data_IF_889169236149
#
_entry.id   IF_889169236149
#
_cell.length_a   1.000
_cell.length_b   1.000
_cell.length_c   1.000
_cell.angle_alpha   90.00
_cell.angle_beta   90.00
_cell.angle_gamma   90.00
#
_symmetry.space_group_name_H-M   'P 1'
#
loop_
_entity.id
_entity.type
_entity.pdbx_description
1 polymer ?
#
# COMPACT_ATOMS: atom_id res chain seq x y z
N UNK A 1 22.98 11.22 5.79
CA UNK A 1 21.97 11.29 6.93
C UNK A 1 21.27 12.34 6.75
N UNK A 2 21.59 13.87 5.49
CA UNK A 2 20.86 14.86 5.41
C UNK A 2 19.45 14.96 5.24
N UNK A 3 19.38 13.83 4.74
CA UNK A 3 18.02 13.38 3.93
C UNK A 3 16.86 12.78 4.45
N UNK A 4 17.15 12.02 5.97
CA UNK A 4 16.65 11.16 6.68
C UNK A 4 15.86 12.66 7.62
N UNK A 5 17.20 13.48 8.25
CA UNK A 5 16.19 14.70 8.93
C UNK A 5 15.28 15.52 8.16
N UNK A 6 15.65 15.60 6.93
CA UNK A 6 14.61 16.53 5.67
C UNK A 6 13.08 15.90 5.53
N UNK A 7 13.17 14.56 5.61
CA UNK A 7 11.33 13.87 5.92
C UNK A 7 11.16 13.84 7.06
N UNK A 8 12.34 13.38 7.87
CA UNK A 8 11.37 13.84 9.44
C UNK A 8 10.87 15.26 9.84
N UNK A 9 11.64 16.29 9.41
CA UNK A 9 11.14 17.41 9.48
C UNK A 9 9.82 18.28 8.70
N UNK A 10 10.01 17.75 7.06
CA UNK A 10 8.57 17.72 6.74
C UNK A 10 7.39 16.91 7.36
N UNK A 11 7.77 15.37 7.56
CA UNK A 11 6.76 14.84 8.66
C UNK A 11 6.23 15.43 10.12
N UNK A 12 7.17 16.25 10.52
CA UNK A 12 6.92 16.21 11.57
C UNK A 12 6.00 17.62 11.29
N UNK A 13 6.11 18.50 10.38
CA UNK A 13 5.36 19.96 10.19
C UNK A 13 3.83 19.29 9.12
N UNK A 14 3.82 18.25 8.77
CA UNK A 14 2.71 17.54 8.00
C UNK A 14 2.25 17.68 9.11
N UNK A 15 2.29 16.67 9.48
CA UNK A 15 1.24 15.77 10.54
C UNK A 15 0.99 16.64 12.23
N UNK A 16 1.84 17.93 12.03
CA UNK A 16 1.43 18.79 13.57
C UNK A 16 0.54 19.77 13.38
N UNK A 17 -0.65 19.32 12.29
CA UNK A 17 -1.62 20.38 11.93
C UNK A 17 -3.02 19.53 12.30
N UNK A 18 -3.22 19.86 14.17
CA UNK A 18 -3.96 18.73 14.71
C UNK A 18 -5.24 19.23 14.06
N UNK A 19 -5.31 20.33 13.18
CA UNK A 19 -6.95 20.72 12.16
C UNK A 19 -6.89 19.54 11.20
N UNK A 20 -5.95 19.46 10.31
CA UNK A 20 -6.33 18.19 9.60
C UNK A 20 -6.65 16.94 9.60
N UNK A 21 -6.27 16.95 11.37
CA UNK A 21 -7.61 15.60 11.79
C UNK A 21 -8.97 15.29 11.77
N UNK A 22 -9.38 16.89 12.22
CA UNK A 22 -10.69 16.75 11.93
C UNK A 22 -11.39 16.63 10.71
N UNK A 23 -10.32 17.36 9.44
CA UNK A 23 -10.67 17.01 8.37
C UNK A 23 -10.58 15.59 7.75
N UNK A 24 -10.13 14.52 8.45
CA UNK A 24 -10.38 13.18 8.19
C UNK A 24 -12.15 12.55 7.80
N UNK A 25 -12.71 13.52 9.10
CA UNK A 25 -14.38 13.34 9.54
C UNK A 25 -15.22 13.78 7.99
N UNK A 26 -14.90 15.23 7.78
CA UNK A 26 -14.72 15.94 6.73
C UNK A 26 -14.73 14.83 5.00
N UNK A 27 -13.20 14.19 4.97
CA UNK A 27 -12.77 13.95 3.79
C UNK A 27 -14.14 12.49 3.71
N UNK A 28 -14.57 11.68 5.01
CA UNK A 28 -15.34 10.63 5.01
C UNK A 28 -16.22 10.78 4.31
N UNK A 29 -16.80 11.61 5.15
CA UNK A 29 -18.53 12.56 4.67
C UNK A 29 -18.53 12.65 2.99
N UNK A 30 -17.50 13.57 2.66
CA UNK A 30 -17.23 14.01 1.56
C UNK A 30 -17.11 12.26 0.57
N UNK A 31 -16.17 11.59 0.75
CA UNK A 31 -15.80 10.17 0.22
C UNK A 31 -17.42 9.37 -0.14
N UNK A 32 -17.88 9.28 1.01
CA UNK A 32 -19.22 8.66 0.93
C UNK A 32 -20.59 9.12 0.02
N UNK A 33 -20.51 10.89 0.67
CA UNK A 33 -21.94 11.23 -0.55
C UNK A 33 -21.14 11.58 -2.30
N UNK A 34 -20.38 11.70 -2.08
CA UNK A 34 -19.81 11.01 -3.54
C UNK A 34 -19.98 9.85 -4.35
N UNK A 35 -19.62 8.77 -3.47
CA UNK A 35 -19.98 7.42 -3.93
C UNK A 35 -22.04 7.65 -3.67
N UNK A 36 -22.44 7.80 -3.16
CA UNK A 36 -23.89 7.32 -3.13
C UNK A 36 -24.63 8.69 -3.91
N UNK A 37 -24.01 9.72 -4.39
CA UNK A 37 -24.98 10.38 -5.30
C UNK A 37 -24.69 9.68 -6.50
N UNK A 38 -23.54 9.29 -6.84
CA UNK A 38 -23.34 8.53 -8.04
C UNK A 38 -23.56 6.82 -8.62
N UNK A 39 -23.74 6.20 -7.11
CA UNK A 39 -23.75 4.66 -7.64
C UNK A 39 -25.16 4.23 -7.74
N UNK A 40 -26.36 4.92 -7.60
CA UNK A 40 -27.47 4.38 -8.07
C UNK A 40 -27.95 4.52 -9.86
N UNK A 41 -27.25 5.90 -10.32
CA UNK A 41 -27.26 6.39 -11.74
C UNK A 41 -26.11 5.84 -12.18
N UNK A 42 -25.30 4.62 -12.23
CA UNK A 42 -24.08 3.63 -12.80
C UNK A 42 -24.33 2.47 -13.03
N UNK A 43 -23.58 2.15 -14.83
CA UNK A 43 -23.67 0.59 -15.04
C UNK A 43 -22.65 -0.14 -13.31
N UNK A 44 -22.43 -1.66 -13.67
CA UNK A 44 -22.08 -2.19 -12.68
C UNK A 44 -20.28 -1.94 -12.39
N UNK A 45 -19.52 -1.84 -13.74
CA UNK A 45 -18.81 -1.54 -13.82
C UNK A 45 -17.97 -0.42 -12.54
N UNK A 46 -18.60 0.96 -13.08
CA UNK A 46 -18.78 1.91 -12.64
C UNK A 46 -18.98 1.70 -11.37
N UNK A 47 -19.97 1.31 -10.44
CA UNK A 47 -20.00 1.20 -9.03
C UNK A 47 -18.93 0.27 -8.25
N UNK A 48 -18.23 -0.32 -9.38
CA UNK A 48 -16.95 -1.09 -8.76
C UNK A 48 -16.10 0.07 -8.69
N UNK A 49 -15.75 1.18 -9.74
CA UNK A 49 -14.44 1.81 -9.83
C UNK A 49 -15.15 3.12 -8.68
N UNK A 50 -16.25 3.63 -8.30
CA UNK A 50 -16.81 4.44 -7.50
C UNK A 50 -16.49 3.34 -6.12
N UNK A 51 -16.60 2.65 -6.14
CA UNK A 51 -15.95 2.05 -4.60
C UNK A 51 -14.72 2.01 -4.43
N UNK A 52 -13.92 2.09 -5.15
CA UNK A 52 -12.22 1.97 -5.41
C UNK A 52 -12.15 3.51 -5.48
N UNK A 53 -12.76 4.37 -5.94
CA UNK A 53 -12.27 6.29 -5.62
C UNK A 53 -12.65 6.22 -3.62
N UNK A 54 -14.07 5.44 -3.44
CA UNK A 54 -14.50 5.58 -2.16
C UNK A 54 -12.82 5.66 -1.14
N UNK A 55 -12.56 3.78 -1.29
CA UNK A 55 -11.69 3.26 -0.11
C UNK A 55 -10.47 3.70 -0.73
N UNK A 56 -9.79 4.02 -1.82
CA UNK A 56 -8.85 5.16 -2.09
C UNK A 56 -8.69 6.63 -1.37
N UNK A 57 -9.77 7.13 -1.46
CA UNK A 57 -9.67 8.52 -0.39
C UNK A 57 -9.84 8.25 0.66
N UNK A 58 -10.17 7.18 1.66
CA UNK A 58 -10.45 7.23 2.91
C UNK A 58 -8.96 6.21 3.27
N UNK A 59 -8.28 5.87 2.66
CA UNK A 59 -6.71 4.97 2.68
C UNK A 59 -5.82 5.99 3.18
N UNK A 60 -6.03 7.07 2.49
CA UNK A 60 -5.12 8.29 2.71
C UNK A 60 -5.27 8.71 4.56
N UNK A 61 -6.95 9.38 4.82
CA UNK A 61 -7.30 10.02 5.65
C UNK A 61 -7.15 9.01 7.28
N UNK A 62 -7.15 8.01 7.04
CA UNK A 62 -6.98 6.49 8.08
C UNK A 62 -5.63 6.42 8.56
N UNK A 63 -4.97 6.14 7.51
CA UNK A 63 -3.12 6.21 7.72
C UNK A 63 -2.75 7.58 8.37
N UNK A 64 -2.82 8.68 7.65
CA UNK A 64 -2.87 10.13 8.54
C UNK A 64 -3.39 9.59 10.09
N UNK A 65 -4.49 9.33 10.02
CA UNK A 65 -5.32 9.58 11.64
C UNK A 65 -3.99 8.25 12.25
N UNK A 66 -4.13 7.13 12.00
CA UNK A 66 -3.64 6.02 12.22
C UNK A 66 -2.22 6.39 13.20
N UNK A 67 -0.90 6.45 11.92
CA UNK A 67 0.29 7.25 12.09
C UNK A 67 0.67 8.43 12.85
N UNK A 68 -0.52 9.49 12.91
CA UNK A 68 -0.83 10.42 14.07
C UNK A 68 -0.78 10.21 15.12
N UNK A 69 -1.66 9.52 15.39
CA UNK A 69 -2.45 8.84 17.16
C UNK A 69 -0.67 8.03 17.67
N UNK A 70 -0.29 7.35 16.86
CA UNK A 70 1.21 6.32 17.10
C UNK A 70 2.15 7.69 17.56
N UNK A 71 2.62 8.40 16.33
CA UNK A 71 4.01 9.41 16.70
C UNK A 71 3.55 10.45 17.67
N UNK A 72 2.28 11.24 17.94
CA UNK A 72 2.58 12.42 18.54
C UNK A 72 1.68 12.45 19.90
N UNK A 73 0.36 10.87 19.92
CA UNK A 73 -0.22 10.87 20.96
C UNK A 73 0.41 9.72 21.83
N UNK A 74 1.46 9.01 21.60
CA UNK A 74 2.24 8.05 21.77
C UNK A 74 1.20 7.12 21.97
N UNK A 75 -0.01 6.87 21.15
CA UNK A 75 -1.26 6.00 21.52
C UNK A 75 -1.32 4.80 20.07
N UNK A 76 -1.46 3.49 20.64
CA UNK A 76 -1.64 2.40 19.68
C UNK A 76 -3.16 2.53 19.78
N UNK A 77 -3.44 2.69 18.90
CA UNK A 77 -5.21 2.63 18.24
C UNK A 77 -5.41 1.44 17.53
N UNK A 78 -6.19 0.45 17.99
CA UNK A 78 -6.62 -0.77 17.32
C UNK A 78 -7.86 -0.20 16.23
N UNK A 79 -8.68 0.90 16.75
CA UNK A 79 -9.81 1.14 15.98
C UNK A 79 -9.12 1.54 14.59
N UNK A 80 -8.14 2.76 14.97
CA UNK A 80 -7.73 3.54 13.41
C UNK A 80 -6.61 2.78 13.03
N UNK A 81 -6.13 1.65 13.46
CA UNK A 81 -5.47 0.81 12.62
C UNK A 81 -6.11 -0.40 11.66
N UNK A 82 -7.31 -0.81 12.51
CA UNK A 82 -8.48 -1.56 11.75
C UNK A 82 -9.34 -0.83 10.60
N UNK A 83 -9.88 0.23 10.89
CA UNK A 83 -10.02 1.45 9.65
C UNK A 83 -8.97 1.10 8.37
N UNK A 84 -7.70 2.24 8.76
CA UNK A 84 -6.59 2.17 7.70
C UNK A 84 -6.64 0.49 6.66
N UNK A 85 -6.41 -0.73 7.62
CA UNK A 85 -5.98 -2.10 7.39
C UNK A 85 -7.41 -2.30 6.13
N UNK A 86 -8.48 -2.18 6.74
CA UNK A 86 -10.05 -2.48 5.94
C UNK A 86 -10.23 -1.57 4.76
N UNK A 87 -9.56 0.12 4.82
CA UNK A 87 -9.45 0.67 3.82
C UNK A 87 -8.21 0.00 2.46
N UNK A 88 -7.15 0.24 2.93
CA UNK A 88 -6.08 -0.52 2.34
C UNK A 88 -6.65 -1.72 1.65
N UNK A 89 -7.08 -2.84 2.15
CA UNK A 89 -7.51 -4.14 1.10
C UNK A 89 -8.62 -3.90 0.76
N UNK A 90 -9.78 -3.35 0.78
CA UNK A 90 -10.56 -2.90 0.30
C UNK A 90 -10.54 -2.57 -1.24
N UNK A 91 -9.76 -0.99 -1.25
CA UNK A 91 -9.04 -0.43 -2.34
C UNK A 91 -8.51 -1.34 -2.94
N UNK A 92 -7.27 -2.36 -2.65
CA UNK A 92 -6.85 -3.55 -3.51
C UNK A 92 -7.46 -4.36 -4.18
N UNK A 93 -8.77 -4.75 -3.30
CA UNK A 93 -10.02 -5.89 -3.72
C UNK A 93 -10.11 -5.25 -4.56
N UNK A 94 -10.63 -3.99 -4.22
CA UNK A 94 -11.93 -3.60 -5.58
C UNK A 94 -11.03 -3.01 -7.04
N UNK A 95 -9.72 -2.80 -6.88
CA UNK A 95 -8.94 -2.72 -7.85
C UNK A 95 -8.31 -4.50 -8.91
N UNK A 96 -8.42 -5.21 -8.03
CA UNK A 96 -7.92 -6.64 -8.34
C UNK A 96 -9.39 -7.20 -9.18
N UNK A 97 -10.67 -6.71 -8.72
CA UNK A 97 -11.82 -7.59 -8.94
C UNK A 97 -12.44 -6.53 -10.46
N UNK A 98 -12.42 -5.07 -10.52
CA UNK A 98 -12.86 -4.31 -11.53
C UNK A 98 -12.31 -4.88 -12.84
N UNK A 99 -13.08 -4.34 -13.84
CA UNK A 99 -12.97 -4.49 -15.16
C UNK A 99 -12.29 -3.39 -15.68
N UNK A 100 -11.51 -3.48 -16.23
CA UNK A 100 -11.02 -2.51 -17.26
C UNK A 100 -11.18 -2.51 -19.18
N UNK A 101 -12.05 -1.16 -19.50
CA UNK A 101 -12.06 -1.26 -20.72
C UNK A 101 -11.18 0.32 -21.09
N UNK A 102 -10.49 0.68 -22.72
CA UNK A 102 -9.65 1.67 -23.02
C UNK A 102 -10.01 2.71 -22.88
N UNK A 103 -11.07 3.08 -22.03
CA UNK A 103 -11.72 4.44 -21.71
C UNK A 103 -11.67 4.36 -20.35
N UNK A 104 -11.39 3.90 -19.28
CA UNK A 104 -11.20 3.97 -17.82
C UNK A 104 -9.60 4.17 -17.16
N UNK A 105 -9.55 5.56 -16.76
CA UNK A 105 -8.35 5.48 -16.10
C UNK A 105 -8.13 5.01 -14.67
N UNK A 106 -6.73 4.49 -15.06
CA UNK A 106 -6.41 4.16 -13.52
C UNK A 106 -6.12 5.16 -12.85
N UNK A 107 -7.01 4.90 -11.63
CA UNK A 107 -6.64 6.15 -10.91
C UNK A 107 -5.84 5.69 -9.38
N UNK A 108 -5.04 4.26 -9.21
CA UNK A 108 -4.09 4.19 -8.30
C UNK A 108 -2.91 3.83 -8.99
N UNK A 109 -1.62 4.67 -8.30
CA UNK A 109 -0.79 3.98 -8.81
C UNK A 109 0.40 2.92 -9.02
N UNK A 110 0.44 2.00 -9.68
CA UNK A 110 1.08 1.09 -9.64
C UNK A 110 2.15 1.17 -8.17
N UNK A 111 2.72 2.06 -8.02
CA UNK A 111 3.47 2.26 -6.87
C UNK A 111 2.62 2.11 -5.35
N UNK A 112 1.35 2.88 -5.84
CA UNK A 112 0.41 2.94 -4.62
C UNK A 112 -0.24 1.47 -4.51
N UNK A 113 0.11 0.40 -5.36
CA UNK A 113 -0.48 -0.57 -4.67
C UNK A 113 0.48 -1.40 -4.37
N UNK A 114 2.16 -1.52 -4.53
CA UNK A 114 3.06 -2.13 -4.10
C UNK A 114 3.35 -1.41 -2.88
N UNK A 115 3.09 -0.68 -1.88
CA UNK A 115 2.70 0.56 -1.26
C UNK A 115 1.89 -0.58 -0.23
N UNK A 116 0.24 -0.16 -0.75
CA UNK A 116 -1.04 -1.33 0.21
C UNK A 116 -0.38 -2.54 0.13
N UNK A 117 0.40 -3.48 -0.41
CA UNK A 117 0.60 -5.09 -0.74
C UNK A 117 1.68 -4.80 0.23
N UNK A 118 2.66 -4.14 0.67
CA UNK A 118 3.36 -4.40 1.75
C UNK A 118 2.85 -4.02 2.93
N UNK A 119 2.06 -2.33 2.87
CA UNK A 119 1.39 -2.14 4.55
C UNK A 119 0.60 -3.74 4.87
N UNK A 120 -0.20 -4.31 3.73
CA UNK A 120 -0.78 -5.64 4.32
C UNK A 120 0.26 -6.70 4.95
N UNK A 121 1.66 -6.67 4.09
CA UNK A 121 2.28 -7.60 4.70
C UNK A 121 2.83 -7.14 6.06
N UNK A 122 3.50 -6.13 6.04
CA UNK A 122 3.94 -5.30 7.53
C UNK A 122 2.90 -5.27 8.41
N UNK A 123 1.66 -5.80 8.52
CA UNK A 123 0.93 -5.64 9.14
C UNK A 123 0.01 -6.63 10.04
N UNK A 124 0.92 -8.26 9.53
CA UNK A 124 0.39 -9.50 9.56
C UNK A 124 -0.79 -9.79 8.52
N UNK A 125 -1.44 -8.76 7.89
CA UNK A 125 -2.76 -9.14 6.89
C UNK A 125 -2.17 -9.77 5.83
N UNK A 126 -1.15 -10.59 5.60
CA UNK A 126 -0.66 -11.35 4.41
C UNK A 126 -2.01 -12.21 3.79
N UNK A 127 -2.93 -12.48 4.36
CA UNK A 127 -3.98 -13.42 3.63
C UNK A 127 -4.73 -12.75 3.42
N UNK A 128 -4.81 -11.25 3.40
CA UNK A 128 -5.62 -10.35 3.05
C UNK A 128 -4.84 -10.17 1.23
N UNK A 129 -3.62 -9.92 1.61
CA UNK A 129 -2.70 -9.81 0.44
C UNK A 129 -2.72 -10.57 -0.60
N UNK A 130 -3.08 -11.77 0.01
CA UNK A 130 -2.93 -13.35 -1.34
C UNK A 130 -4.24 -13.38 -1.45
N UNK A 131 -5.58 -13.55 -1.15
CA UNK A 131 -6.77 -12.50 -1.14
C UNK A 131 -6.93 -11.99 -2.63
N UNK A 132 -6.17 -10.86 -2.61
CA UNK A 132 -6.11 -10.31 -4.36
C UNK A 132 -5.20 -10.25 -4.94
N UNK A 133 -4.07 -11.76 -4.88
CA UNK A 133 -2.91 -12.29 -5.34
C UNK A 133 -3.79 -12.40 -6.88
N UNK A 134 -4.75 -13.26 -7.16
CA UNK A 134 -4.91 -13.78 -8.58
C UNK A 134 -5.36 -12.94 -9.28
N UNK A 135 -5.95 -11.93 -8.73
CA UNK A 135 -6.67 -10.79 -9.66
C UNK A 135 -5.63 -9.96 -9.92
N UNK A 136 -4.39 -9.38 -9.01
CA UNK A 136 -3.54 -8.30 -9.13
C UNK A 136 -2.88 -8.81 -9.84
N UNK A 137 -2.45 -10.12 -10.06
CA UNK A 137 -1.67 -10.77 -11.08
C UNK A 137 -2.05 -10.93 -12.84
N UNK A 138 -3.37 -11.14 -13.14
CA UNK A 138 -3.93 -10.70 -14.10
C UNK A 138 -4.02 -9.25 -14.58
N UNK A 139 -4.47 -8.29 -13.82
CA UNK A 139 -4.15 -6.97 -14.16
C UNK A 139 -2.78 -6.67 -14.91
N UNK A 140 -1.95 -7.24 -13.85
CA UNK A 140 -0.36 -6.90 -14.60
C UNK A 140 -0.05 -8.04 -15.99
N UNK A 141 -0.54 -9.20 -16.03
CA UNK A 141 -0.31 -9.45 -17.32
C UNK A 141 -1.31 -9.03 -18.40
N UNK A 142 -2.43 -8.56 -18.04
CA UNK A 142 -3.65 -8.20 -19.05
C UNK A 142 -3.01 -6.97 -19.73
N UNK A 143 -1.75 -6.36 -18.61
CA UNK A 143 -1.28 -4.98 -19.41
C UNK A 143 -2.02 -4.02 -18.79
N UNK A 144 -2.87 -4.14 -17.81
CA UNK A 144 -3.57 -2.98 -17.34
C UNK A 144 -2.55 -1.99 -16.54
N UNK A 145 -1.91 -2.78 -16.11
CA UNK A 145 -1.03 -1.66 -15.38
C UNK A 145 0.12 -0.83 -16.11
N UNK A 146 0.50 -1.77 -17.34
CA UNK A 146 1.16 -1.40 -18.09
C UNK A 146 0.82 -0.10 -18.84
N UNK A 147 -0.36 0.04 -18.83
CA UNK A 147 -0.95 1.73 -19.31
C UNK A 147 -1.22 3.09 -18.17
N UNK A 148 -0.76 2.22 -16.80
CA UNK A 148 -0.70 3.26 -16.34
C UNK A 148 0.33 3.60 -15.88
N UNK A 149 1.72 2.74 -16.21
CA UNK A 149 2.65 2.96 -15.70
C UNK A 149 3.44 4.03 -17.02
N UNK A 150 2.70 4.11 -18.41
CA UNK A 150 2.78 4.24 -19.69
C UNK A 150 1.92 5.55 -19.75
N UNK A 151 1.63 6.41 -18.51
CA UNK A 151 0.45 7.61 -18.83
C UNK A 151 0.65 8.11 -20.61
N UNK A 152 1.93 8.28 -21.42
CA UNK A 152 1.88 8.69 -22.43
C UNK A 152 2.96 7.73 -23.13
N UNK A 153 2.79 7.23 -24.38
CA UNK A 153 3.39 6.31 -25.01
C UNK A 153 4.46 6.40 -25.36
N UNK A 154 5.18 7.95 -25.90
CA UNK A 154 6.17 8.74 -25.93
C UNK A 154 6.97 8.69 -24.78
N UNK A 155 6.73 8.50 -23.11
CA UNK A 155 7.52 8.91 -22.36
C UNK A 155 8.92 7.92 -22.19
N UNK A 156 9.58 8.24 -21.55
CA UNK A 156 11.09 7.03 -20.81
C UNK A 156 10.15 7.21 -19.40
N UNK A 157 10.09 5.43 -19.57
CA UNK A 157 9.73 5.03 -18.39
C UNK A 157 10.64 4.89 -17.52
N UNK A 158 10.77 5.46 -15.90
CA UNK A 158 12.12 5.24 -14.98
C UNK A 158 11.37 3.64 -14.54
N UNK A 159 12.52 3.01 -13.98
CA UNK A 159 12.20 1.71 -13.22
C UNK A 159 12.25 1.76 -12.59
N UNK A 160 10.08 0.57 -11.86
CA UNK A 160 9.80 0.56 -10.80
C UNK A 160 10.61 -0.07 -9.76
N UNK A 161 9.67 0.53 -8.55
CA UNK A 161 9.99 -0.06 -7.62
C UNK A 161 8.98 -0.42 -6.41
N UNK A 162 8.74 0.18 -5.78
CA UNK A 162 7.23 -0.53 -4.52
C UNK A 162 6.74 -1.80 -4.97
N UNK A 163 6.23 -1.23 -6.41
CA UNK A 163 5.26 -2.01 -6.96
C UNK A 163 5.75 -3.26 -7.38
N UNK A 164 7.02 -3.16 -7.75
CA UNK A 164 8.38 -4.86 -8.29
C UNK A 164 8.70 -5.49 -7.29
N UNK A 165 8.84 -4.84 -5.65
CA UNK A 165 9.05 -5.33 -4.68
C UNK A 165 7.35 -5.99 -3.78
N UNK A 166 6.45 -5.14 -3.56
CA UNK A 166 5.30 -6.08 -3.27
C UNK A 166 4.72 -7.14 -4.26
N UNK A 167 4.88 -6.95 -5.39
CA UNK A 167 4.29 -7.78 -6.12
C UNK A 167 4.97 -9.39 -6.25
N UNK A 168 6.65 -8.56 -5.99
CA UNK A 168 7.35 -9.78 -6.12
C UNK A 168 7.55 -10.81 -4.95
N UNK A 169 7.17 -9.72 -4.08
CA UNK A 169 7.29 -10.86 -2.61
C UNK A 169 5.73 -11.76 -2.26
N UNK A 170 5.37 -11.17 -2.52
CA UNK A 170 3.50 -11.92 -2.93
C UNK A 170 3.98 -13.38 -4.01
N UNK A 171 4.34 -12.69 -5.30
CA UNK A 171 4.59 -14.02 -5.93
C UNK A 171 5.63 -14.82 -5.48
N UNK A 172 6.50 -14.61 -4.79
CA UNK A 172 7.30 -15.25 -3.96
C UNK A 172 6.89 -16.57 -2.80
N UNK A 173 5.59 -15.88 -2.39
CA UNK A 173 4.53 -16.30 -1.20
C UNK A 173 4.26 -17.65 -1.92
N UNK A 174 3.98 -17.48 -2.94
CA UNK A 174 3.39 -18.48 -3.88
C UNK A 174 3.89 -19.60 -4.73
N UNK A 175 5.80 -19.06 -4.31
CA UNK A 175 6.75 -20.17 -4.81
C UNK A 175 6.64 -19.64 -6.43
N UNK A 176 6.62 -18.52 -6.73
CA UNK A 176 6.23 -18.25 -8.41
C UNK A 176 7.31 -17.01 -8.43
N UNK A 177 7.56 -16.28 -9.93
CA UNK A 177 8.14 -15.23 -10.08
C UNK A 177 7.79 -14.35 -11.25
N UNK A 178 7.37 -13.38 -10.81
CA UNK A 178 6.74 -12.34 -12.15
C UNK A 178 7.93 -12.20 -12.85
N UNK A 179 7.29 -12.62 -14.29
CA UNK A 179 8.50 -11.45 -15.37
C UNK A 179 7.87 -10.81 -15.81
N UNK A 180 8.62 -9.77 -15.55
CA UNK A 180 8.80 -8.25 -15.27
C UNK A 180 8.81 -7.53 -16.66
N UNK A 181 9.43 -8.28 -17.90
CA UNK A 181 9.63 -8.10 -19.10
C UNK A 181 8.52 -8.61 -20.21
N UNK A 182 7.98 -9.76 -19.69
CA UNK A 182 6.71 -10.30 -20.21
C UNK A 182 5.64 -9.10 -20.16
N UNK A 183 5.67 -8.66 -18.62
CA UNK A 183 4.14 -7.34 -18.24
C UNK A 183 4.85 -6.25 -19.23
N UNK A 184 6.00 -6.09 -19.41
CA UNK A 184 6.60 -4.81 -20.41
C UNK A 184 6.76 -3.93 -18.89
N UNK A 185 6.71 -3.99 -17.77
CA UNK A 185 7.05 -2.77 -16.78
C UNK A 185 8.64 -2.74 -16.44
N UNK A 186 9.45 -1.68 -16.62
CA UNK A 186 11.00 -1.40 -16.29
C UNK A 186 10.29 -1.53 -14.66
N UNK A 187 12.22 -1.92 -14.30
CA UNK A 187 12.21 -2.62 -13.18
C UNK A 187 13.42 -2.26 -12.46
N UNK A 188 13.29 -1.42 -11.35
CA UNK A 188 15.15 -1.43 -10.40
C UNK A 188 15.25 -2.75 -9.94
N UNK A 189 16.56 -3.27 -10.13
CA UNK A 189 17.29 -4.63 -9.98
C UNK A 189 17.36 -4.59 -8.59
N UNK A 190 17.77 -3.99 -7.49
CA UNK A 190 17.79 -4.14 -6.18
C UNK A 190 16.74 -4.43 -5.77
N UNK A 191 15.49 -4.66 -6.04
CA UNK A 191 14.01 -5.53 -5.82
C UNK A 191 14.29 -6.28 -6.14
N UNK A 192 14.13 -6.94 -7.27
CA UNK A 192 14.33 -7.94 -7.30
C UNK A 192 15.31 -9.22 -7.00
N UNK A 193 16.55 -8.23 -7.30
CA UNK A 193 17.51 -9.38 -6.69
C UNK A 193 16.86 -9.28 -5.48
N UNK A 194 16.71 -8.53 -4.49
CA UNK A 194 16.52 -8.87 -2.90
C UNK A 194 15.30 -9.99 -2.52
N UNK A 195 14.31 -9.93 -3.48
CA UNK A 195 13.54 -10.62 -3.62
C UNK A 195 13.60 -12.47 -3.94
N UNK A 196 14.60 -12.34 -4.76
CA UNK A 196 15.46 -13.82 -5.48
C UNK A 196 16.28 -14.09 -4.62
N UNK A 197 17.13 -13.77 -3.89
CA UNK A 197 18.42 -13.81 -3.66
C UNK A 197 18.60 -14.05 -1.91
N UNK A 198 17.62 -12.65 -1.34
CA UNK A 198 17.91 -12.40 0.00
C UNK A 198 16.72 -12.45 0.71
N UNK A 199 15.70 -12.54 0.46
CA UNK A 199 14.17 -12.60 1.10
C UNK A 199 14.14 -13.63 1.62
N UNK A 200 14.54 -15.31 1.53
CA UNK A 200 14.45 -16.25 2.08
C UNK A 200 15.68 -16.82 2.39
N UNK A 201 16.74 -16.38 2.46
CA UNK A 201 18.33 -16.64 2.63
C UNK A 201 18.31 -17.07 3.76
N UNK A 202 18.95 -18.37 4.43
CA UNK A 202 19.68 -18.38 6.01
C UNK A 202 20.83 -17.31 6.07
N UNK A 203 21.59 -16.79 5.14
CA UNK A 203 22.51 -15.87 5.26
C UNK A 203 21.77 -14.60 5.89
N UNK A 204 22.09 -14.53 7.31
CA UNK A 204 21.92 -13.44 7.91
C UNK A 204 22.34 -12.26 7.55
N UNK A 205 24.22 -12.03 7.06
CA UNK A 205 24.66 -11.23 6.50
C UNK A 205 23.86 -10.52 5.26
N UNK A 206 23.69 -11.46 4.30
CA UNK A 206 23.06 -11.14 2.61
C UNK A 206 21.66 -10.63 3.08
N UNK A 207 21.01 -11.18 4.03
CA UNK A 207 19.62 -10.43 4.31
C UNK A 207 19.53 -9.32 4.89
N UNK A 208 20.46 -8.70 6.29
CA UNK A 208 20.97 -7.25 6.52
C UNK A 208 21.35 -6.38 5.64
N UNK A 209 22.42 -7.02 4.46
CA UNK A 209 22.44 -5.98 3.70
C UNK A 209 21.38 -5.42 2.62
N UNK A 210 20.59 -6.93 2.07
CA UNK A 210 19.53 -6.46 0.88
C UNK A 210 18.59 -5.33 2.09
N UNK A 211 18.16 -5.83 3.05
CA UNK A 211 17.37 -4.72 3.88
C UNK A 211 18.09 -3.31 3.89
N UNK A 212 19.57 -3.46 4.77
CA UNK A 212 19.56 -2.10 4.19
C UNK A 212 20.07 -1.21 3.50
N UNK A 213 19.72 -1.95 2.47
CA UNK A 213 19.53 -1.45 0.93
C UNK A 213 18.44 -0.92 0.34
N UNK A 214 17.83 -1.54 0.50
CA UNK A 214 15.89 -1.10 0.41
C UNK A 214 15.43 -0.19 1.63
N UNK A 215 16.02 0.19 2.81
CA UNK A 215 15.77 1.61 3.75
C UNK A 215 16.59 2.39 3.08
N UNK A 216 17.80 2.23 2.78
CA UNK A 216 18.56 3.64 2.15
C UNK A 216 17.46 4.03 0.56
N UNK A 217 17.33 3.14 0.49
CA UNK A 217 16.32 3.45 -1.09
C UNK A 217 14.96 4.52 -0.80
N UNK A 218 14.44 3.57 0.15
CA UNK A 218 13.48 4.61 1.15
C UNK A 218 13.52 5.47 1.19
N UNK A 219 14.46 6.31 2.04
CA UNK A 219 14.82 7.74 2.59
C UNK A 219 15.45 8.34 0.95
N UNK A 220 16.62 7.75 -0.03
CA UNK A 220 16.73 8.17 -1.16
C UNK A 220 15.15 9.20 -2.05
N UNK A 221 14.24 8.51 -2.16
CA UNK A 221 13.37 8.17 -3.03
C UNK A 221 12.05 8.78 -2.62
N UNK A 222 11.80 8.59 -0.89
CA UNK A 222 10.85 9.39 -0.51
C UNK A 222 11.57 11.66 -0.02
N UNK A 223 12.43 11.41 0.03
CA UNK A 223 13.32 13.04 0.17
C UNK A 223 12.92 13.71 -1.07
N UNK A 224 13.14 12.73 -2.16
CA UNK A 224 13.33 13.55 -4.07
C UNK A 224 12.32 14.44 -4.05
N UNK A 225 11.10 13.84 -3.97
CA UNK A 225 9.39 14.44 -4.04
C UNK A 225 9.51 15.53 -3.29
N UNK A 226 10.70 16.10 -2.41
CA UNK A 226 9.62 17.05 -1.14
C UNK A 226 10.95 18.18 -1.49
N UNK A 227 11.99 18.29 -2.56
CA UNK A 227 12.73 18.78 -2.93
C UNK A 227 12.94 19.38 -4.54
N UNK A 228 12.36 18.70 -5.21
CA UNK A 228 12.07 19.26 -6.36
C UNK A 228 10.32 18.65 -6.98
N UNK A 229 9.71 19.75 -7.24
CA UNK A 229 8.24 19.58 -7.77
C UNK A 229 8.21 19.08 -9.15
N UNK A 230 9.19 19.05 -10.00
CA UNK A 230 9.05 17.99 -11.26
C UNK A 230 9.37 16.13 -10.68
N UNK A 231 9.98 16.21 -9.90
CA UNK A 231 10.14 14.45 -9.19
C UNK A 231 9.35 13.69 -8.43
N UNK A 232 8.04 14.07 -9.68
CA UNK A 232 6.35 13.13 -8.72
C UNK A 232 7.10 11.76 -8.87
N UNK A 233 6.02 11.29 -8.16
CA UNK A 233 5.69 9.73 -7.97
C UNK A 233 5.63 9.15 -8.98
N UNK A 234 4.63 9.25 -10.15
CA UNK A 234 4.65 8.70 -11.24
C UNK A 234 6.04 8.36 -12.46
N UNK A 235 6.81 9.53 -12.15
CA UNK A 235 8.06 9.82 -12.51
C UNK A 235 8.92 8.73 -11.99
N UNK A 236 8.94 7.68 -10.92
CA UNK A 236 9.45 6.97 -10.21
C UNK A 236 10.34 7.08 -9.02
N UNK A 237 9.58 8.47 -8.52
CA UNK A 237 9.56 8.52 -7.18
C UNK A 237 8.53 8.03 -6.47
N UNK A 238 8.87 6.78 -5.87
CA UNK A 238 7.47 5.67 -5.96
C UNK A 238 6.80 5.84 -3.98
N UNK A 239 7.52 6.84 -3.08
CA UNK A 239 7.70 7.12 -2.05
C UNK A 239 6.73 8.46 -1.81
N UNK A 240 4.92 8.08 -1.93
CA UNK A 240 4.50 9.43 -1.94
C UNK A 240 3.49 9.59 -1.13
N UNK A 241 2.83 8.68 0.22
CA UNK A 241 2.13 8.54 1.55
C UNK A 241 3.00 9.34 1.73
N UNK A 242 2.81 10.61 2.08
CA UNK A 242 3.28 11.19 2.88
C UNK A 242 3.30 11.02 4.84
N UNK A 243 2.14 10.58 4.92
CA UNK A 243 1.61 9.57 6.13
C UNK A 243 2.71 8.27 6.66
N UNK A 244 3.43 7.94 5.44
CA UNK A 244 4.00 6.80 5.64
C UNK A 244 5.80 7.22 5.42
N UNK A 245 6.40 7.97 5.50
CA UNK A 245 7.15 8.53 5.07
C UNK A 245 8.24 8.20 6.05
N UNK A 246 7.81 8.14 7.21
CA UNK A 246 9.50 7.37 8.24
C UNK A 246 8.51 6.27 8.78
N UNK A 247 7.75 4.99 7.92
CA UNK A 247 7.41 3.62 8.32
C UNK A 247 8.17 3.31 7.63
N UNK A 248 8.90 1.72 8.30
CA UNK A 248 10.02 1.01 7.39
C UNK A 248 9.20 -0.26 7.32
N UNK A 249 8.23 0.41 6.49
CA UNK A 249 7.04 -0.74 5.96
C UNK A 249 7.49 -1.86 5.46
N UNK A 250 8.72 -1.96 4.55
CA UNK A 250 9.24 -2.92 3.75
C UNK A 250 10.11 -3.61 4.76
N UNK A 251 10.73 -3.30 5.71
CA UNK A 251 11.47 -4.74 6.74
C UNK A 251 10.48 -5.08 7.63
N UNK A 252 9.09 -4.48 7.70
CA UNK A 252 8.21 -5.35 8.51
C UNK A 252 7.33 -6.28 8.02
N UNK A 253 7.45 -6.12 6.22
CA UNK A 253 6.94 -6.76 5.62
C UNK A 253 7.38 -7.96 5.24
N UNK A 254 9.24 -8.01 5.29
CA UNK A 254 10.54 -8.99 5.29
C UNK A 254 9.90 -9.30 6.43
N UNK A 255 10.66 -8.95 7.76
CA UNK A 255 10.12 -9.55 9.11
C UNK A 255 8.75 -10.54 8.80
N UNK A 256 7.70 -9.92 8.71
CA UNK A 256 6.43 -11.22 8.71
C UNK A 256 6.64 -12.45 7.72
N UNK A 257 7.11 -11.88 6.74
CA UNK A 257 7.03 -13.08 5.67
C UNK A 257 7.83 -14.31 5.91
N UNK A 258 9.53 -13.77 6.19
CA UNK A 258 10.07 -14.53 7.01
C UNK A 258 9.80 -15.73 8.31
N UNK A 259 8.92 -15.07 8.97
CA UNK A 259 8.68 -15.38 10.31
C UNK A 259 8.07 -16.64 9.99
N UNK A 260 6.49 -16.37 8.81
CA UNK A 260 5.85 -17.15 8.50
C UNK A 260 6.91 -18.54 7.26
N UNK A 261 7.63 -18.42 7.21
CA UNK A 261 9.31 -19.67 6.88
C UNK A 261 9.72 -20.65 8.01
N UNK A 262 9.49 -19.96 9.22
CA UNK A 262 10.32 -19.98 10.42
C UNK A 262 11.65 -19.38 10.20
N UNK A 263 12.03 -18.53 9.22
CA UNK A 263 13.13 -17.99 8.98
C UNK A 263 13.40 -16.52 10.23
N UNK A 264 14.69 -16.37 10.80
CA UNK A 264 14.69 -15.17 11.85
C UNK A 264 15.27 -13.38 10.55
N UNK A 265 14.83 -12.11 11.15
CA UNK A 265 15.00 -11.33 9.96
C UNK A 265 16.18 -10.84 11.08
N UNK A 266 17.29 -10.10 10.57
CA UNK A 266 18.11 -9.31 11.16
C UNK A 266 17.79 -8.43 11.56
N UNK A 267 18.77 -7.74 13.07
CA UNK A 267 18.14 -6.55 13.18
C UNK A 267 19.01 -5.64 12.50
N UNK A 268 18.32 -4.62 11.82
CA UNK A 268 19.54 -3.81 11.16
C UNK A 268 19.52 -2.26 11.64
N UNK A 269 20.52 -1.70 12.00
CA UNK A 269 20.92 0.12 12.53
C UNK A 269 20.50 0.80 11.54
N UNK A 270 19.20 1.35 12.23
CA UNK A 270 18.72 1.94 10.32
C UNK A 270 17.89 3.13 11.29
N UNK A 271 17.89 4.82 11.16
CA UNK A 271 17.03 5.44 11.40
C UNK A 271 15.81 5.09 11.16
N UNK A 272 15.27 5.00 10.10
CA UNK A 272 14.09 4.32 10.24
C UNK A 272 13.15 3.31 10.51
N UNK A 273 14.14 2.81 11.42
CA UNK A 273 14.09 1.64 12.29
C UNK A 273 13.96 1.75 13.94
N UNK A 274 14.01 2.93 14.40
CA UNK A 274 14.08 3.71 15.72
C UNK A 274 12.74 4.24 15.82
N UNK A 275 12.13 4.26 15.32
CA UNK A 275 10.64 5.44 15.46
C UNK A 275 9.44 4.34 16.12
N UNK A 276 8.66 5.10 16.90
CA UNK A 276 7.13 3.49 17.27
C UNK A 276 6.35 2.78 16.12
N UNK A 277 6.37 3.80 14.92
CA UNK A 277 6.36 2.92 13.59
C UNK A 277 7.24 1.76 12.86
N UNK A 278 8.29 1.66 13.69
CA UNK A 278 8.73 0.89 13.48
C UNK A 278 8.60 -0.67 14.40
N UNK A 279 9.22 -0.21 16.06
CA UNK A 279 8.62 -0.84 16.93
C UNK A 279 7.71 -1.40 17.86
N UNK A 280 6.69 -0.73 17.38
CA UNK A 280 5.09 -1.57 17.69
C UNK A 280 4.72 -2.62 16.62
N UNK A 281 3.85 -2.97 17.49
CA UNK A 281 3.45 -4.61 17.08
C UNK A 281 2.07 -4.09 15.93
N UNK A 282 2.02 -4.11 14.63
CA UNK A 282 1.34 -3.51 13.63
C UNK A 282 0.04 -4.67 12.89
N UNK A 283 -0.08 -4.79 14.41
CA UNK A 283 -1.12 -6.42 14.50
C UNK A 283 -2.89 -6.08 14.74
N UNK A 284 -3.63 -5.53 13.35
CA UNK A 284 -4.99 -5.17 13.79
C UNK A 284 -6.08 -6.77 14.21
N UNK A 285 -6.67 -5.94 15.30
CA UNK A 285 -7.85 -6.79 15.82
C UNK A 285 -9.35 -6.54 15.42
N UNK A 286 -9.61 -6.92 14.15
CA UNK A 286 -10.82 -6.83 13.67
C UNK A 286 -12.31 -7.47 14.08
N UNK A 287 -11.88 -8.45 15.54
CA UNK A 287 -12.88 -8.83 16.52
C UNK A 287 -13.32 -7.81 17.73
N UNK A 288 -12.58 -6.55 17.46
CA UNK A 288 -12.62 -5.83 18.32
C UNK A 288 -12.94 -4.56 17.51
N UNK A 289 -13.03 -4.51 16.31
CA UNK A 289 -12.99 -3.28 15.56
C UNK A 289 -14.71 -3.07 15.10
N UNK A 290 -15.22 -1.83 15.16
CA UNK A 290 -16.44 -0.88 14.95
C UNK A 290 -16.16 -0.37 13.44
N UNK A 291 -16.76 -1.55 12.78
CA UNK A 291 -16.65 -0.94 11.79
C UNK A 291 -17.54 0.24 11.37
N UNK A 292 -17.30 1.49 10.57
CA UNK A 292 -18.22 2.38 10.34
C UNK A 292 -19.64 1.96 10.03
N UNK A 293 -20.45 2.84 10.54
CA UNK A 293 -21.91 1.95 10.22
C UNK A 293 -22.72 1.78 8.86
N UNK A 294 -21.60 2.80 7.65
CA UNK A 294 -21.87 2.81 6.12
C UNK A 294 -21.11 1.44 5.51
N UNK A 295 -20.06 0.80 6.60
CA UNK A 295 -18.85 0.05 5.56
C UNK A 295 -19.61 -1.36 5.04
N UNK A 296 -20.61 -2.20 6.37
CA UNK A 296 -21.06 -3.20 5.69
C UNK A 296 -22.02 -3.04 4.82
N UNK A 297 -23.48 -2.01 4.73
CA UNK A 297 -24.05 -1.84 3.73
C UNK A 297 -23.24 -1.45 2.28
N UNK A 298 -21.95 -0.72 2.55
CA UNK A 298 -21.72 -0.57 1.23
C UNK A 298 -20.90 -1.94 0.08
N UNK A 299 -20.51 -2.99 1.83
CA UNK A 299 -19.79 -4.31 0.98
C UNK A 299 -21.19 -5.13 0.39
N UNK A 300 -22.33 -4.68 1.11
CA UNK A 300 -23.70 -5.68 0.71
C UNK A 300 -24.02 -5.43 -0.60
N UNK A 301 -23.67 -3.83 -0.73
CA UNK A 301 -24.37 -3.64 -2.49
C UNK A 301 -23.19 -3.67 -3.40
N UNK A 302 -21.95 -4.09 -3.00
CA UNK A 302 -21.09 -4.28 -3.97
C UNK A 302 -21.24 -6.02 -4.05
N UNK A 303 -21.45 -6.54 -3.35
CA UNK A 303 -21.79 -8.42 -3.57
C UNK A 303 -22.70 -8.57 -4.28
N UNK A 304 -23.56 -7.57 -4.44
CA UNK A 304 -24.86 -7.64 -5.77
C UNK A 304 -24.52 -7.70 -6.54
N UNK A 305 -23.13 -7.07 -7.17
CA UNK A 305 -22.91 -6.43 -8.38
C UNK A 305 -21.64 -7.65 -8.52
N UNK A 306 -20.84 -7.58 -7.97
CA UNK A 306 -19.86 -8.84 -7.73
C UNK A 306 -19.43 -9.77 -6.77
N UNK A 307 -19.91 -10.90 -6.98
CA UNK A 307 -20.20 -11.75 -5.62
C UNK A 307 -18.60 -12.33 -4.61
N UNK A 308 -17.51 -12.31 -5.49
CA UNK A 308 -16.42 -11.87 -4.60
C UNK A 308 -16.12 -11.06 -3.14
N UNK A 309 -17.05 -10.31 -3.75
CA UNK A 309 -16.73 -9.00 -2.23
C UNK A 309 -17.47 -9.91 -1.15
N UNK A 310 -18.34 -10.17 -1.36
CA UNK A 310 -18.75 -11.70 -0.04
C UNK A 310 -16.87 -12.55 0.94
N UNK A 311 -15.93 -12.79 0.01
CA UNK A 311 -14.25 -13.32 0.29
C UNK A 311 -14.04 -12.18 1.41
N UNK A 312 -13.94 -11.34 0.76
CA UNK A 312 -13.17 -10.40 1.17
C UNK A 312 -13.96 -9.29 2.11
N UNK A 313 -15.19 -9.27 2.78
CA UNK A 313 -16.16 -9.02 3.53
C UNK A 313 -15.95 -10.36 4.85
N UNK A 314 -15.33 -11.63 4.30
CA UNK A 314 -15.31 -12.89 5.29
C UNK A 314 -13.82 -12.25 6.71
N UNK A 315 -13.37 -11.67 6.25
CA UNK A 315 -11.92 -10.96 7.07
C UNK A 315 -12.02 -9.95 7.90
N UNK A 316 -13.16 -9.86 7.71
CA UNK A 316 -13.27 -8.57 9.02
C UNK A 316 -14.28 -8.78 10.23
N UNK A 317 -13.94 -10.10 10.68
CA UNK A 317 -14.48 -11.06 11.63
C UNK A 317 -13.97 -10.71 13.18
#
# INVERSE_FOLDING_TARGET
>A
MKNFESIKQFYLKYLKLEEEINDSILIEDMALKYFESNFINENDVMKIHLAKGLFSDLVYSSGEKYTWLLNFKNQYNNQALCDYIAFVFMNLFSIGVAKYNDKQSYITGFHTQGFQLLILMATHNIEMADLCYSHLKKNVMDGVLTRTVRRNKNADIPPKKLGVLGYGMLASIHNETFDWDAAQIPYDRLYTDFVRDSLYSGDETLVAEGILSLLNSHIKWASRSLDIESEVHFLGYEYDEDYALLWPFEYQAIKNIRAQRGLTTPVVAHPLCEGPLATTDHRPDFSRWQAPEWFFPVMDRLIAIEPKFAEAKALFK
#
